data_IF_642336350854
#
_entry.id   IF_642336350854
#
_cell.length_a   1.000
_cell.length_b   1.000
_cell.length_c   1.000
_cell.angle_alpha   90.00
_cell.angle_beta   90.00
_cell.angle_gamma   90.00
#
_symmetry.space_group_name_H-M   'P 1'
#
loop_
_entity.id
_entity.type
_entity.pdbx_description
1 polymer ?
#
# COMPACT_ATOMS: atom_id res chain seq x y z
N UNK A 1 -30.22 25.43 -23.76
CA UNK A 1 -29.72 24.31 -22.94
C UNK A 1 -27.93 24.70 -22.32
N UNK A 2 -28.14 25.20 -21.19
CA UNK A 2 -27.20 25.17 -20.14
C UNK A 2 -25.96 24.03 -20.06
N UNK A 3 -24.44 24.38 -20.67
CA UNK A 3 -23.99 23.28 -20.38
C UNK A 3 -23.25 23.06 -19.38
N UNK A 4 -23.74 22.04 -18.58
CA UNK A 4 -23.17 21.59 -17.32
C UNK A 4 -21.51 22.21 -16.55
N UNK A 5 -21.28 22.59 -16.13
CA UNK A 5 -19.79 22.95 -15.51
C UNK A 5 -18.89 22.17 -15.54
N UNK A 6 -17.58 21.68 -17.15
CA UNK A 6 -17.16 20.73 -16.59
C UNK A 6 -16.16 20.50 -15.05
N UNK A 7 -16.51 19.74 -14.68
CA UNK A 7 -16.08 19.31 -13.60
C UNK A 7 -14.06 18.91 -13.11
N UNK A 8 -14.14 20.36 -12.18
CA UNK A 8 -12.20 20.53 -12.18
C UNK A 8 -11.98 19.00 -12.09
N UNK A 9 -10.63 18.74 -12.46
CA UNK A 9 -10.12 17.44 -12.37
C UNK A 9 -9.58 17.25 -10.87
N UNK A 10 -10.05 16.10 -10.71
CA UNK A 10 -9.62 15.72 -8.63
C UNK A 10 -8.06 15.29 -8.86
N UNK A 11 -7.49 16.01 -7.79
CA UNK A 11 -6.10 14.83 -7.29
C UNK A 11 -6.18 14.16 -7.04
N UNK A 12 -5.44 13.23 -7.35
CA UNK A 12 -5.08 11.71 -7.55
C UNK A 12 -3.87 11.51 -6.04
N UNK A 13 -3.99 10.49 -5.26
CA UNK A 13 -3.22 10.63 -4.21
C UNK A 13 -1.97 9.68 -4.78
N UNK A 14 -0.90 10.12 -4.66
CA UNK A 14 0.42 9.60 -4.96
C UNK A 14 1.62 8.91 -4.33
N UNK A 15 1.83 9.62 -3.37
CA UNK A 15 2.20 8.87 -2.21
C UNK A 15 2.27 8.93 -0.62
N UNK A 16 2.79 8.39 0.48
CA UNK A 16 2.90 8.22 1.28
C UNK A 16 4.42 8.58 1.96
N UNK A 17 4.56 9.57 2.87
CA UNK A 17 5.81 9.60 3.50
C UNK A 17 5.97 9.68 4.62
N UNK A 18 6.66 8.55 5.04
CA UNK A 18 7.25 7.94 6.57
C UNK A 18 8.75 8.44 7.13
N UNK A 19 8.53 8.81 8.19
CA UNK A 19 10.04 8.86 8.43
C UNK A 19 10.21 7.81 9.84
N UNK A 20 11.56 7.41 9.16
CA UNK A 20 12.01 5.74 10.14
C UNK A 20 13.46 6.44 10.46
N UNK A 21 13.68 5.61 11.26
CA UNK A 21 15.22 5.65 11.95
C UNK A 21 16.18 5.44 10.61
N UNK A 22 17.77 5.87 10.71
CA UNK A 22 18.72 6.73 9.58
C UNK A 22 18.85 4.69 9.39
N UNK A 23 19.01 3.66 10.50
CA UNK A 23 19.74 2.50 10.40
C UNK A 23 18.88 1.90 9.57
N UNK A 24 17.47 2.07 9.33
CA UNK A 24 16.42 1.24 8.35
C UNK A 24 16.88 1.73 7.26
N UNK A 25 17.39 2.26 6.70
CA UNK A 25 17.77 3.35 5.39
C UNK A 25 19.61 3.00 5.15
N UNK A 26 20.12 2.54 5.89
CA UNK A 26 21.81 1.60 5.54
C UNK A 26 21.29 0.32 4.50
N UNK A 27 22.10 0.37 3.78
CA UNK A 27 22.00 -0.78 2.88
C UNK A 27 22.03 -2.26 3.25
N UNK A 28 21.44 -3.01 4.73
CA UNK A 28 20.99 -4.02 5.12
C UNK A 28 19.57 -3.51 5.24
N UNK A 29 19.03 -2.62 5.81
CA UNK A 29 17.76 -2.50 6.35
C UNK A 29 17.12 -2.16 5.18
N UNK A 30 17.54 -1.24 3.89
CA UNK A 30 17.23 -0.90 2.44
C UNK A 30 16.55 -2.47 1.86
N UNK A 31 18.23 -3.71 1.98
CA UNK A 31 17.72 -4.76 1.43
C UNK A 31 16.64 -5.60 2.08
N UNK A 32 16.75 -5.45 3.42
CA UNK A 32 15.52 -6.27 3.67
C UNK A 32 13.97 -5.40 3.65
N UNK A 33 13.81 -4.41 4.03
CA UNK A 33 12.75 -3.39 3.19
C UNK A 33 12.08 -4.28 1.91
N UNK A 34 13.17 -4.20 0.99
CA UNK A 34 13.21 -4.33 -0.98
C UNK A 34 13.03 -5.95 -0.59
N UNK A 35 13.42 -6.26 0.23
CA UNK A 35 13.24 -7.75 -0.41
C UNK A 35 11.45 -8.19 0.33
N UNK A 36 10.98 -7.70 1.62
CA UNK A 36 9.54 -8.78 1.66
C UNK A 36 8.58 -7.58 0.83
N UNK A 37 8.88 -5.82 0.94
CA UNK A 37 8.09 -5.40 0.10
C UNK A 37 7.77 -6.11 -1.91
N UNK A 38 9.06 -6.11 -2.20
CA UNK A 38 9.51 -6.66 -3.50
C UNK A 38 8.43 -8.05 -3.80
N UNK A 39 8.76 -8.98 -2.69
CA UNK A 39 7.93 -10.09 -2.78
C UNK A 39 6.39 -10.15 -2.32
N UNK A 40 6.05 -9.47 -1.64
CA UNK A 40 4.41 -9.34 -1.16
C UNK A 40 3.76 -8.89 -2.10
N UNK A 41 4.38 -7.54 -2.26
CA UNK A 41 3.82 -6.34 -3.63
C UNK A 41 4.07 -6.22 -4.85
N UNK A 42 5.27 -6.59 -4.86
CA UNK A 42 6.11 -6.49 -6.27
C UNK A 42 6.60 -4.78 -6.83
N UNK A 43 6.75 -4.33 -5.09
CA UNK A 43 7.48 -2.86 -5.43
C UNK A 43 8.64 -3.07 -5.55
N UNK A 44 9.38 -2.19 -6.21
CA UNK A 44 10.90 -2.34 -6.39
C UNK A 44 11.51 -0.51 -6.07
N UNK A 45 12.63 -0.49 -5.71
CA UNK A 45 13.36 0.89 -5.44
C UNK A 45 13.51 1.63 -6.83
N UNK A 46 13.69 2.83 -6.26
CA UNK A 46 13.71 4.27 -7.37
C UNK A 46 15.36 4.62 -7.20
N UNK A 47 16.41 3.96 -7.44
CA UNK A 47 17.75 3.88 -6.92
C UNK A 47 18.06 5.85 -7.51
N UNK A 48 17.52 5.98 -7.64
CA UNK A 48 18.09 7.88 -8.75
C UNK A 48 17.52 8.98 -7.31
N UNK A 49 16.46 8.47 -6.44
CA UNK A 49 15.79 8.91 -4.99
C UNK A 49 16.60 8.15 -4.64
N UNK A 50 17.39 7.15 -4.27
CA UNK A 50 17.62 6.79 -2.60
C UNK A 50 19.03 7.46 -2.90
N UNK A 51 18.87 7.86 -1.21
CA UNK A 51 20.12 8.21 -0.61
C UNK A 51 20.90 7.61 0.23
N UNK A 52 22.02 6.52 0.69
CA UNK A 52 22.08 5.94 1.86
C UNK A 52 21.88 6.64 3.54
N UNK A 53 21.06 6.08 4.06
CA UNK A 53 20.84 6.63 5.67
C UNK A 53 20.04 7.91 5.93
N UNK A 54 19.65 8.28 4.57
CA UNK A 54 18.91 9.40 4.61
C UNK A 54 16.90 9.16 3.90
N UNK A 55 17.36 8.78 2.91
CA UNK A 55 16.47 8.66 1.95
C UNK A 55 16.17 7.18 1.64
N UNK A 56 14.82 6.78 1.11
CA UNK A 56 14.55 5.51 0.44
C UNK A 56 13.29 5.31 -0.27
N UNK A 57 12.88 5.16 -1.71
CA UNK A 57 11.89 5.29 -1.89
C UNK A 57 11.58 4.18 -3.06
N UNK A 58 10.30 3.69 -2.47
CA UNK A 58 9.99 2.54 -3.19
C UNK A 58 8.78 2.50 -3.95
N UNK A 59 8.95 2.10 -5.43
CA UNK A 59 8.21 2.78 -6.44
C UNK A 59 6.99 1.19 -6.17
N UNK A 60 5.38 1.79 -5.78
CA UNK A 60 4.34 0.79 -5.61
C UNK A 60 3.39 0.28 -6.68
N UNK A 61 3.52 1.44 -7.95
CA UNK A 61 2.84 1.02 -9.12
C UNK A 61 3.32 1.91 -10.14
N UNK A 62 3.61 2.68 -10.06
CA UNK A 62 3.92 3.82 -10.97
C UNK A 62 5.44 4.98 -10.62
N UNK A 63 5.80 5.71 -11.70
CA UNK A 63 6.78 6.41 -11.22
C UNK A 63 6.16 7.96 -10.21
N UNK A 64 5.10 7.82 -10.25
CA UNK A 64 4.49 8.77 -9.46
C UNK A 64 3.09 8.17 -8.22
N UNK A 65 3.46 7.07 -8.44
CA UNK A 65 2.88 6.03 -6.91
C UNK A 65 4.23 5.22 -6.11
N UNK A 66 4.46 5.60 -5.08
CA UNK A 66 5.27 5.33 -4.07
C UNK A 66 5.34 5.75 -2.58
N UNK A 67 5.86 4.92 -1.62
CA UNK A 67 6.48 5.16 -0.63
C UNK A 67 7.56 5.40 -0.50
N UNK A 68 7.61 6.73 0.24
CA UNK A 68 8.90 7.61 0.44
C UNK A 68 9.17 7.51 1.86
N UNK A 69 10.51 7.02 2.43
CA UNK A 69 10.92 6.64 3.26
C UNK A 69 12.09 7.59 3.50
N UNK A 70 12.13 8.36 4.68
CA UNK A 70 13.33 9.73 5.05
C UNK A 70 14.00 9.35 6.47
N UNK A 71 14.61 9.25 6.65
CA UNK A 71 15.62 9.05 7.66
C UNK A 71 15.23 10.41 9.14
N UNK A 72 15.14 10.06 10.27
CA UNK A 72 14.55 11.43 10.92
C UNK A 72 15.52 10.78 12.42
N UNK A 73 15.71 11.89 13.25
CA UNK A 73 16.11 11.60 14.82
C UNK A 73 14.99 11.35 15.61
N UNK A 74 13.68 11.75 15.26
CA UNK A 74 12.23 11.42 16.13
C UNK A 74 11.67 11.17 15.09
N UNK A 75 11.69 9.32 14.98
CA UNK A 75 10.53 8.99 13.54
C UNK A 75 9.30 8.69 14.41
N UNK A 76 8.64 8.65 12.82
CA UNK A 76 7.08 8.32 13.24
C UNK A 76 6.66 7.56 14.36
N UNK A 77 5.61 7.63 14.99
CA UNK A 77 5.25 6.48 16.02
C UNK A 77 3.72 6.86 15.72
N UNK A 78 3.29 5.86 15.27
CA UNK A 78 1.64 5.51 15.29
C UNK A 78 1.04 4.57 15.69
N UNK A 79 -0.25 4.90 16.87
CA UNK A 79 -0.85 3.49 16.82
C UNK A 79 -1.27 2.06 16.21
N UNK A 80 -0.88 1.15 16.41
CA UNK A 80 -0.96 -0.17 16.14
C UNK A 80 -1.78 -0.42 14.79
N UNK A 81 -2.80 0.17 14.90
CA UNK A 81 -3.64 -0.13 13.53
C UNK A 81 -3.77 1.20 12.64
N UNK A 82 -2.81 2.15 12.89
CA UNK A 82 -2.64 3.20 11.72
C UNK A 82 -2.32 2.58 10.39
N UNK A 83 -2.82 3.07 9.32
CA UNK A 83 -2.65 2.45 8.08
C UNK A 83 -2.70 3.16 7.03
N UNK A 84 -2.37 2.87 5.35
CA UNK A 84 -2.68 3.30 4.93
C UNK A 84 -3.72 2.08 3.56
N UNK A 85 -4.57 1.85 2.79
CA UNK A 85 -4.87 1.19 1.97
C UNK A 85 -4.42 1.35 0.34
N UNK A 86 -4.03 0.14 -0.27
CA UNK A 86 -3.69 -0.45 -1.52
C UNK A 86 -5.35 -1.59 -1.89
N UNK A 87 -5.90 -1.57 -2.63
CA UNK A 87 -6.83 -1.83 -3.66
C UNK A 87 -6.39 -3.02 -4.80
N UNK A 88 -6.45 -3.80 -4.53
CA UNK A 88 -6.75 -5.33 -5.94
C UNK A 88 -7.93 -5.69 -6.12
N UNK A 89 -8.14 -5.86 -7.46
CA UNK A 89 -9.59 -6.44 -8.40
C UNK A 89 -9.95 -7.30 -8.37
N UNK A 90 -8.83 -8.14 -7.84
CA UNK A 90 -9.74 -9.67 -7.47
C UNK A 90 -9.03 -10.64 -5.50
N UNK A 91 -10.09 -10.74 -4.96
CA UNK A 91 -9.82 -11.68 -3.77
C UNK A 91 -8.79 -12.67 -3.93
N UNK A 92 -8.38 -13.20 -5.20
CA UNK A 92 -7.41 -14.41 -5.38
C UNK A 92 -5.85 -13.50 -5.75
N UNK A 93 -5.85 -12.16 -6.03
CA UNK A 93 -4.53 -11.57 -5.86
C UNK A 93 -4.33 -11.06 -4.53
N UNK A 94 -5.72 -10.94 -3.61
CA UNK A 94 -5.54 -10.46 -2.23
C UNK A 94 -4.79 -11.78 -1.52
N UNK A 95 -5.41 -13.07 -1.67
CA UNK A 95 -5.15 -14.04 -1.38
C UNK A 95 -4.02 -14.76 -1.68
N UNK A 96 -2.98 -14.15 -2.49
CA UNK A 96 -1.32 -14.42 -3.19
C UNK A 96 -0.52 -13.56 -2.08
N UNK A 97 -0.94 -12.07 -2.03
CA UNK A 97 0.17 -11.71 -1.11
C UNK A 97 -0.08 -12.34 0.60
N UNK A 98 -0.89 -12.31 0.45
CA UNK A 98 -1.30 -12.77 1.87
C UNK A 98 -1.10 -14.22 2.20
N UNK A 99 -0.66 -14.78 1.35
CA UNK A 99 0.15 -16.43 1.45
C UNK A 99 1.52 -15.64 1.25
N UNK A 100 1.96 -14.63 0.88
CA UNK A 100 3.51 -14.53 0.91
C UNK A 100 3.93 -14.11 2.15
N UNK A 101 2.64 -13.06 2.25
CA UNK A 101 2.97 -12.20 3.68
C UNK A 101 3.43 -13.74 4.94
N UNK A 102 2.28 -14.02 5.01
CA UNK A 102 2.44 -15.32 5.92
C UNK A 102 3.81 -16.49 5.92
N UNK A 103 4.39 -16.75 4.57
CA UNK A 103 5.77 -17.05 4.59
C UNK A 103 6.89 -16.06 5.20
N UNK A 104 6.65 -15.21 4.74
CA UNK A 104 7.54 -13.67 5.85
C UNK A 104 7.35 -14.29 7.20
N UNK A 105 6.29 -14.02 7.80
CA UNK A 105 5.94 -13.92 9.53
C UNK A 105 6.69 -15.42 9.66
N UNK A 106 6.16 -16.66 9.06
CA UNK A 106 6.67 -17.73 9.64
C UNK A 106 8.63 -17.55 9.56
N UNK A 107 9.18 -16.63 9.18
CA UNK A 107 10.89 -16.38 8.95
C UNK A 107 11.47 -15.59 9.54
N UNK A 108 10.30 -14.39 9.84
CA UNK A 108 11.03 -13.10 10.26
C UNK A 108 9.41 -12.52 11.35
N UNK A 109 9.94 -12.91 12.81
CA UNK A 109 8.98 -12.32 14.12
C UNK A 109 8.53 -10.43 13.36
N UNK A 110 9.73 -9.63 13.04
CA UNK A 110 8.99 -8.33 12.48
C UNK A 110 8.03 -8.23 11.88
N UNK A 111 7.61 -8.67 10.64
CA UNK A 111 6.39 -9.34 10.20
C UNK A 111 5.06 -8.96 11.35
N UNK A 112 4.93 -7.94 11.51
CA UNK A 112 3.27 -8.19 11.47
C UNK A 112 2.70 -7.95 10.77
N UNK A 113 1.38 -9.17 11.05
CA UNK A 113 0.25 -9.37 10.10
C UNK A 113 -0.84 -10.06 11.08
N UNK A 114 -2.30 -8.95 9.97
CA UNK A 114 -3.63 -9.41 10.95
C UNK A 114 -4.14 -10.24 9.61
N UNK A 115 -4.99 -11.09 10.18
CA UNK A 115 -5.50 -12.20 8.83
C UNK A 115 -6.86 -11.49 8.34
N UNK A 116 -6.85 -12.46 7.54
CA UNK A 116 -7.96 -12.10 6.35
C UNK A 116 -9.24 -11.51 6.55
N UNK A 117 -9.84 -10.15 6.36
CA UNK A 117 -11.06 -9.81 6.79
C UNK A 117 -12.36 -10.02 5.67
N UNK A 118 -13.43 -10.07 6.51
CA UNK A 118 -14.11 -10.18 5.77
C UNK A 118 -15.60 -9.23 6.17
N UNK A 119 -15.78 -7.97 5.54
CA UNK A 119 -16.67 -6.77 5.91
C UNK A 119 -17.92 -6.92 4.74
N UNK A 120 -19.28 -7.40 5.38
CA UNK A 120 -20.09 -7.83 4.19
C UNK A 120 -21.27 -6.46 4.44
N UNK A 121 -21.36 -5.70 3.75
CA UNK A 121 -22.39 -4.63 3.96
C UNK A 121 -24.05 -4.63 2.95
N UNK A 122 -23.75 -5.94 2.17
CA UNK A 122 -24.87 -6.17 1.94
C UNK A 122 -24.68 -5.80 0.10
N UNK A 123 -24.46 -4.96 0.23
CA UNK A 123 -24.06 -3.96 -1.56
C UNK A 123 -22.60 -4.50 -1.92
N UNK A 124 -21.73 -4.55 -1.07
CA UNK A 124 -20.25 -4.02 -0.85
C UNK A 124 -19.92 -5.44 0.22
N UNK A 125 -19.15 -6.43 -0.31
CA UNK A 125 -18.16 -6.92 0.53
C UNK A 125 -16.66 -6.64 0.22
N UNK A 126 -16.13 -6.24 1.16
CA UNK A 126 -15.05 -5.85 1.06
C UNK A 126 -13.91 -7.00 1.95
N UNK A 127 -13.35 -7.38 1.53
CA UNK A 127 -12.00 -8.52 1.87
C UNK A 127 -10.85 -7.60 1.55
N UNK A 128 -10.27 -7.76 2.96
CA UNK A 128 -9.19 -7.05 3.46
C UNK A 128 -8.09 -8.02 4.18
N UNK A 129 -6.88 -7.79 4.76
CA UNK A 129 -5.92 -8.21 5.31
C UNK A 129 -5.10 -6.94 5.47
N UNK A 130 -3.83 -6.88 7.29
CA UNK A 130 -2.92 -5.69 6.93
C UNK A 130 -1.51 -6.33 7.21
N UNK A 131 -0.96 -5.59 7.01
CA UNK A 131 0.78 -6.28 7.35
C UNK A 131 1.73 -5.17 7.58
N UNK A 132 2.69 -5.05 7.87
CA UNK A 132 3.69 -4.16 8.07
C UNK A 132 5.34 -4.67 8.16
N UNK A 133 5.96 -4.58 7.77
CA UNK A 133 7.53 -5.02 8.07
C UNK A 133 8.47 -3.61 8.41
N UNK A 134 8.80 -3.62 9.64
CA UNK A 134 9.85 -2.47 10.01
C UNK A 134 9.52 -1.54 9.73
N UNK A 135 8.11 -0.93 9.51
CA UNK A 135 7.23 0.24 9.24
C UNK A 135 6.30 0.73 10.23
N UNK A 136 6.25 1.98 10.76
CA UNK A 136 5.10 2.81 11.51
C UNK A 136 4.08 2.31 11.32
N UNK A 137 3.26 2.27 9.82
CA UNK A 137 2.24 2.04 9.97
C UNK A 137 2.17 0.72 9.63
N UNK A 138 0.52 0.26 9.30
CA UNK A 138 0.37 -0.92 8.41
C UNK A 138 0.00 -0.71 7.20
N UNK A 139 -0.19 -1.63 5.80
CA UNK A 139 -0.18 -1.65 4.75
C UNK A 139 -1.77 -2.38 5.10
N UNK A 140 -3.03 -1.75 4.67
CA UNK A 140 -4.19 -2.69 4.38
C UNK A 140 -4.51 -2.77 2.69
N UNK A 141 -4.43 -3.87 2.33
CA UNK A 141 -4.79 -4.73 1.14
C UNK A 141 -5.89 -4.81 1.47
N UNK A 142 -6.59 -4.01 0.29
CA UNK A 142 -8.71 -4.26 0.07
C UNK A 142 -8.81 -4.62 -1.13
N UNK A 143 -9.96 -5.61 -1.26
CA UNK A 143 -10.63 -6.36 -2.54
C UNK A 143 -11.99 -5.40 -2.42
N UNK A 144 -12.94 -5.00 -3.32
CA UNK A 144 -13.91 -4.01 -3.30
C UNK A 144 -14.92 -5.02 -4.39
N UNK A 145 -15.48 -6.18 -3.81
CA UNK A 145 -16.45 -6.97 -4.61
C UNK A 145 -17.84 -6.44 -4.50
N UNK A 146 -18.59 -5.19 -4.99
CA UNK A 146 -19.43 -4.33 -5.29
C UNK A 146 -20.76 -5.35 -6.10
N UNK A 147 -21.89 -5.30 -5.30
CA UNK A 147 -23.28 -5.96 -5.92
C UNK A 147 -23.67 -5.12 -7.42
N UNK A 148 -23.84 -6.52 -7.93
CA UNK A 148 -24.82 -5.89 -9.13
C UNK A 148 -25.18 -4.45 -9.33
N UNK A 149 -24.80 -3.87 -10.39
CA UNK A 149 -25.35 -2.30 -9.96
C UNK A 149 -25.23 -1.51 -9.43
N UNK A 150 -24.30 -2.29 -7.86
CA UNK A 150 -23.94 -1.11 -6.48
C UNK A 150 -22.82 -0.40 -6.92
N UNK A 151 -21.66 -0.11 -7.72
CA UNK A 151 -20.43 0.67 -7.44
C UNK A 151 -20.74 2.30 -7.42
N UNK A 152 -21.16 2.95 -6.88
CA UNK A 152 -21.18 4.43 -7.64
C UNK A 152 -20.66 5.26 -7.74
N UNK A 153 -19.01 4.42 -8.17
CA UNK A 153 -17.64 5.36 -7.99
C UNK A 153 -17.73 4.62 -9.52
N UNK A 154 -17.95 3.53 -10.17
CA UNK A 154 -17.49 3.39 -11.47
C UNK A 154 -17.42 3.84 -12.42
N UNK A 155 -16.49 3.99 -13.75
CA UNK A 155 -16.43 4.88 -14.61
C UNK A 155 -17.85 4.54 -15.43
N UNK A 156 -18.43 5.09 -15.98
CA UNK A 156 -19.26 4.69 -17.24
C UNK A 156 -18.90 4.09 -18.42
N UNK A 157 -19.45 2.79 -18.94
CA UNK A 157 -18.65 2.25 -19.54
C UNK A 157 -18.54 2.98 -20.93
N UNK A 158 -17.43 2.56 -21.05
CA UNK A 158 -15.94 3.59 -22.45
C UNK A 158 -15.65 4.59 -22.03
N UNK A 159 -15.14 4.87 -20.89
CA UNK A 159 -14.26 6.05 -20.39
C UNK A 159 -12.85 5.07 -20.02
N UNK A 160 -12.36 4.85 -21.09
CA UNK A 160 -11.00 4.50 -20.91
C UNK A 160 -9.79 5.43 -19.77
N UNK A 161 -9.22 5.12 -18.78
CA UNK A 161 -8.08 5.66 -18.40
C UNK A 161 -7.05 6.53 -18.62
#
# INVERSE_FOLDING_TARGET
MSAEPAKSPRPRFNHVAISVPAELLDEAGRGALLAFYGDVFGWDEMPTLTKDRELFVLRCWSNEQFVYLCAAQDPMRCPAMDHFGLSVETPAELDAMLKRARKWKERDPAVELVERGLDDYGFLKLHNFYVRYRLPLMIEVQCFEWGKGANPGAPAPGASA
#
